data_IF_784885007362
#
_entry.id   IF_784885007362
#
_cell.length_a   1.000
_cell.length_b   1.000
_cell.length_c   1.000
_cell.angle_alpha   90.00
_cell.angle_beta   90.00
_cell.angle_gamma   90.00
#
_symmetry.space_group_name_H-M   'P 1'
#
loop_
_entity.id
_entity.type
_entity.pdbx_description
1 polymer ?
#
# COMPACT_ATOMS: atom_id res chain seq x y z
N UNK A 1 3.51 14.84 -3.45
CA UNK A 1 2.56 14.39 -4.51
C UNK A 1 1.02 13.76 -4.38
N UNK A 2 0.00 14.47 -4.28
CA UNK A 2 -0.90 14.39 -3.65
C UNK A 2 -2.05 13.01 -4.05
N UNK A 3 -1.17 12.53 -5.72
CA UNK A 3 -1.89 11.55 -6.53
C UNK A 3 -1.28 9.80 -5.72
N UNK A 4 -0.28 10.18 -5.34
CA UNK A 4 1.13 9.21 -4.71
C UNK A 4 -0.03 9.17 -3.38
N UNK A 5 0.04 10.16 -2.69
CA UNK A 5 -0.03 9.54 -1.34
C UNK A 5 -1.98 9.32 -0.86
N UNK A 6 -2.83 9.05 -1.88
CA UNK A 6 -4.27 8.92 -2.19
C UNK A 6 -3.96 7.29 -2.73
N UNK A 7 -3.17 6.96 -3.67
CA UNK A 7 -2.90 5.69 -4.11
C UNK A 7 -2.47 4.63 -2.82
N UNK A 8 -1.90 5.44 -2.17
CA UNK A 8 -1.03 4.69 -0.85
C UNK A 8 -2.27 4.28 0.28
N UNK A 9 -3.07 5.82 0.44
CA UNK A 9 -4.20 5.32 1.58
C UNK A 9 -5.13 4.74 1.17
N UNK A 10 -5.21 4.46 -0.28
CA UNK A 10 -6.30 3.45 -0.81
C UNK A 10 -5.68 1.30 -0.93
N UNK A 11 -4.59 1.69 -0.85
CA UNK A 11 -3.32 0.66 -0.90
C UNK A 11 -3.18 -0.12 -2.12
N UNK A 12 -3.37 0.89 -3.34
CA UNK A 12 -3.70 0.52 -5.01
C UNK A 12 -2.14 0.54 -5.32
N UNK A 13 -1.84 -0.51 -5.13
CA UNK A 13 -0.58 -0.69 -5.76
C UNK A 13 -0.09 -0.51 -7.25
N UNK A 14 -1.48 -0.77 -7.81
CA UNK A 14 -1.09 -0.84 -9.34
C UNK A 14 -0.88 0.68 -9.94
N UNK A 15 -2.01 1.61 -8.94
CA UNK A 15 -2.09 2.68 -8.94
C UNK A 15 -0.36 3.67 -8.71
N UNK A 16 -0.03 3.24 -7.36
CA UNK A 16 1.35 3.48 -6.98
C UNK A 16 2.48 3.30 -8.02
N UNK A 17 2.28 2.11 -8.80
CA UNK A 17 3.25 1.96 -9.36
C UNK A 17 3.10 2.52 -10.64
N UNK A 18 2.01 3.07 -11.33
CA UNK A 18 1.98 3.67 -12.74
C UNK A 18 2.48 5.30 -11.98
N UNK A 19 2.18 5.50 -11.32
CA UNK A 19 2.68 7.02 -10.60
C UNK A 19 4.46 7.36 -9.92
N UNK A 20 4.61 5.90 -9.50
CA UNK A 20 6.26 6.46 -9.44
C UNK A 20 7.18 6.72 -10.36
N UNK A 21 8.63 7.54 -9.83
CA UNK A 21 9.14 7.62 -10.68
C UNK A 21 9.80 6.87 -11.64
N UNK A 22 10.29 5.48 -11.21
CA UNK A 22 10.31 4.46 -11.85
C UNK A 22 9.69 3.28 -11.40
N UNK A 23 8.28 2.83 -11.91
CA UNK A 23 7.89 1.60 -12.19
C UNK A 23 7.80 0.59 -12.23
N UNK A 24 8.94 0.35 -13.08
CA UNK A 24 9.92 -1.09 -13.06
C UNK A 24 10.20 -1.20 -11.65
N UNK A 25 11.04 -0.28 -11.21
CA UNK A 25 11.64 -0.84 -10.11
C UNK A 25 10.63 -1.00 -8.56
N UNK A 26 9.89 0.01 -8.62
CA UNK A 26 9.07 0.32 -7.85
C UNK A 26 8.20 -1.39 -7.28
N UNK A 27 7.74 -2.24 -8.65
CA UNK A 27 7.25 -3.52 -8.86
C UNK A 27 8.43 -4.48 -8.45
N UNK A 28 9.41 -4.06 -8.78
CA UNK A 28 10.45 -5.48 -8.70
C UNK A 28 10.98 -5.75 -7.07
N UNK A 29 10.88 -4.10 -6.15
CA UNK A 29 11.25 -4.07 -5.07
C UNK A 29 9.79 -4.79 -4.08
N UNK A 30 8.73 -4.83 -4.39
CA UNK A 30 7.63 -5.33 -3.92
C UNK A 30 7.56 -6.73 -4.25
N UNK A 31 7.70 -7.30 -5.92
CA UNK A 31 8.38 -8.78 -5.94
C UNK A 31 9.30 -9.55 -4.85
N UNK A 32 9.92 -8.75 -5.04
CA UNK A 32 11.46 -9.15 -4.09
C UNK A 32 11.21 -8.94 -2.46
N UNK A 33 9.93 -8.43 -2.09
CA UNK A 33 9.78 -8.50 -0.57
C UNK A 33 8.03 -7.94 -0.30
N UNK A 34 7.72 -9.75 -0.91
CA UNK A 34 6.48 -10.10 -0.66
C UNK A 34 5.62 -10.19 0.44
N UNK A 35 4.82 -9.22 0.80
CA UNK A 35 3.85 -9.62 2.29
C UNK A 35 3.46 -11.08 2.50
N UNK A 36 3.65 -11.38 3.86
CA UNK A 36 3.68 -12.82 4.25
C UNK A 36 2.79 -12.92 5.10
N UNK A 37 1.99 -11.86 5.86
CA UNK A 37 1.09 -12.14 6.63
C UNK A 37 -0.35 -11.02 5.64
N UNK A 38 -0.55 -10.40 5.10
CA UNK A 38 -1.46 -10.15 4.50
C UNK A 38 -0.90 -9.50 3.42
N UNK A 39 -1.75 -10.11 1.85
CA UNK A 39 -1.40 -9.49 0.22
C UNK A 39 -1.39 -7.80 0.60
N UNK A 40 -2.34 -7.38 1.08
CA UNK A 40 -3.06 -5.79 0.64
C UNK A 40 -2.06 -4.77 1.37
N UNK A 41 -1.17 -4.95 2.11
CA UNK A 41 -0.28 -4.28 2.89
C UNK A 41 1.41 -4.63 1.88
N UNK A 42 2.31 -3.47 2.77
CA UNK A 42 3.35 -4.06 2.46
C UNK A 42 4.34 -5.06 3.90
N UNK A 43 5.42 -5.79 3.29
CA UNK A 43 5.96 -6.50 3.53
C UNK A 43 6.59 -6.08 5.59
N UNK A 44 6.35 -4.80 5.60
CA UNK A 44 7.10 -4.58 6.51
C UNK A 44 5.74 -4.40 8.02
N UNK A 45 4.64 -3.99 8.18
CA UNK A 45 4.12 -4.41 9.29
C UNK A 45 3.43 -5.52 9.39
N UNK A 46 2.59 -5.87 7.98
CA UNK A 46 1.76 -6.96 8.37
C UNK A 46 0.49 -6.83 8.56
N UNK A 47 0.07 -7.53 9.56
CA UNK A 47 -1.24 -7.50 10.24
C UNK A 47 -1.81 -6.11 11.27
N UNK A 48 -0.86 -4.94 11.38
CA UNK A 48 -0.34 -4.24 12.15
C UNK A 48 -0.60 -2.45 11.33
N UNK A 49 -0.76 -3.14 9.89
CA UNK A 49 -0.46 -1.82 9.32
C UNK A 49 -1.55 -0.47 9.32
N UNK A 50 -0.91 0.53 9.83
CA UNK A 50 -1.48 1.66 10.41
C UNK A 50 -2.56 2.41 9.38
N UNK A 51 -2.45 2.13 8.21
CA UNK A 51 -3.50 2.80 7.09
C UNK A 51 -4.79 2.14 6.94
N UNK A 52 -4.18 0.54 7.00
CA UNK A 52 -5.72 -0.43 6.92
C UNK A 52 -5.97 0.17 8.13
N UNK A 53 -5.71 -0.15 9.40
CA UNK A 53 -6.32 0.16 11.04
C UNK A 53 -7.19 1.04 10.99
N UNK A 54 -6.76 2.34 10.61
CA UNK A 54 -7.11 3.47 10.51
C UNK A 54 -8.47 3.24 9.60
N UNK A 55 -7.93 3.32 8.12
CA UNK A 55 -9.35 3.00 7.48
C UNK A 55 -10.47 2.42 7.97
N UNK A 56 -10.69 0.96 7.77
CA UNK A 56 -11.33 0.08 9.10
C UNK A 56 -11.97 0.52 10.17
N UNK A 57 -11.58 1.80 11.18
CA UNK A 57 -11.67 2.61 12.40
C UNK A 57 -12.69 3.80 11.07
N UNK A 58 -12.04 4.00 10.40
CA UNK A 58 -13.33 5.18 9.86
C UNK A 58 -13.73 4.55 9.34
N UNK A 59 -14.33 3.37 8.82
CA UNK A 59 -15.58 2.58 7.98
C UNK A 59 -16.49 2.38 9.30
N UNK A 60 -15.94 2.01 10.16
CA UNK A 60 -16.98 1.65 11.23
C UNK A 60 -17.51 2.90 12.13
N UNK A 61 -17.00 3.98 12.21
CA UNK A 61 -17.37 5.16 12.89
C UNK A 61 -18.35 5.78 11.91
N UNK A 62 -18.66 5.38 10.80
CA UNK A 62 -19.67 5.90 9.47
C UNK A 62 -21.45 5.06 9.65
#
# INVERSE_FOLDING_TARGET
DSRMAMARKDLNWAKQFELAIDPEKAEELRKKRPPTLDPNVCAMCGNWCAIKMIEEYLKRAK
#
